data_IF_252175537442
#
_entry.id   IF_252175537442
#
_cell.length_a   1.000
_cell.length_b   1.000
_cell.length_c   1.000
_cell.angle_alpha   90.00
_cell.angle_beta   90.00
_cell.angle_gamma   90.00
#
_symmetry.space_group_name_H-M   'P 1'
#
loop_
_entity.id
_entity.type
_entity.pdbx_description
1 polymer ?
#
# COMPACT_ATOMS: atom_id res chain seq x y z
N UNK A 1 -3.02 -14.92 31.34
CA UNK A 1 -3.32 -15.42 29.80
C UNK A 1 -3.45 -14.07 29.13
N UNK A 2 -2.86 -13.61 28.35
CA UNK A 2 -2.63 -12.75 27.36
C UNK A 2 -3.81 -12.68 26.37
N UNK A 3 -4.81 -11.89 26.56
CA UNK A 3 -5.82 -11.46 25.20
C UNK A 3 -4.67 -10.84 24.29
N UNK A 4 -4.70 -11.55 23.55
CA UNK A 4 -4.20 -11.43 22.18
C UNK A 4 -5.25 -10.19 21.79
N UNK A 5 -5.19 -8.84 21.89
CA UNK A 5 -5.45 -7.73 21.30
C UNK A 5 -5.61 -7.81 19.67
N UNK A 6 -6.98 -8.02 19.30
CA UNK A 6 -6.94 -7.96 17.73
C UNK A 6 -7.03 -5.92 17.22
N UNK A 7 -5.83 -6.21 15.80
CA UNK A 7 -5.87 -4.73 15.50
C UNK A 7 -5.90 -4.70 14.01
N UNK A 8 -6.46 -3.63 13.82
CA UNK A 8 -7.39 -3.43 12.50
C UNK A 8 -6.27 -2.80 11.79
N UNK A 9 -5.94 -4.01 10.34
CA UNK A 9 -5.35 -4.47 9.50
C UNK A 9 -5.33 -2.60 8.22
N UNK A 10 -6.39 -2.24 8.73
CA UNK A 10 -6.50 -1.01 7.57
C UNK A 10 -6.04 0.51 8.79
N UNK A 11 -6.82 0.88 9.86
CA UNK A 11 -6.43 1.92 10.61
C UNK A 11 -5.23 1.98 12.01
N UNK A 12 -5.13 0.40 11.98
CA UNK A 12 -4.14 0.33 13.15
C UNK A 12 -4.71 0.32 14.69
N UNK A 13 -6.06 0.40 15.01
CA UNK A 13 -6.51 0.98 15.69
C UNK A 13 -6.48 -0.61 16.65
N UNK A 14 -7.15 -0.81 18.02
CA UNK A 14 -7.75 -1.67 18.45
C UNK A 14 -9.07 -2.02 18.08
N UNK A 15 -9.55 -3.74 17.96
CA UNK A 15 -10.71 -3.92 17.58
C UNK A 15 -11.30 -4.16 18.42
N UNK A 16 -12.67 -3.30 19.17
CA UNK A 16 -13.45 -3.45 20.32
C UNK A 16 -14.87 -4.29 19.68
N UNK A 17 -14.93 -5.49 19.96
CA UNK A 17 -16.29 -6.27 19.40
C UNK A 17 -15.79 -7.43 18.31
N UNK A 18 -16.54 -7.56 17.48
CA UNK A 18 -16.69 -8.21 16.74
C UNK A 18 -15.88 -7.84 15.25
N UNK A 19 -14.84 -8.23 14.62
CA UNK A 19 -13.99 -7.97 13.52
C UNK A 19 -15.10 -8.27 12.29
N UNK A 20 -14.30 -7.19 10.90
CA UNK A 20 -15.13 -7.54 9.91
C UNK A 20 -13.67 -8.58 9.20
N UNK A 21 -14.29 -9.45 8.62
CA UNK A 21 -12.83 -10.27 8.10
C UNK A 21 -12.92 -9.47 6.56
N UNK A 22 -12.12 -9.37 5.79
CA UNK A 22 -11.65 -9.04 4.78
C UNK A 22 -10.32 -9.65 3.85
N UNK A 23 -10.43 -10.56 3.19
CA UNK A 23 -9.31 -11.26 2.66
C UNK A 23 -8.60 -12.15 3.53
N UNK A 24 -8.88 -12.33 4.75
CA UNK A 24 -8.24 -12.87 5.61
C UNK A 24 -7.64 -11.81 6.58
N UNK A 25 -7.72 -10.77 6.87
CA UNK A 25 -7.35 -9.87 7.55
C UNK A 25 -8.64 -9.24 8.35
N UNK A 26 -8.10 -8.67 9.65
CA UNK A 26 -9.35 -8.21 10.63
C UNK A 26 -9.25 -6.84 10.85
N UNK A 27 -10.84 -6.40 10.34
CA UNK A 27 -10.63 -4.90 10.07
C UNK A 27 -12.03 -4.60 11.23
N UNK A 28 -11.64 -2.96 11.58
CA UNK A 28 -12.55 -2.29 12.23
C UNK A 28 -14.18 -2.44 11.80
N UNK A 29 -15.30 -2.14 12.01
CA UNK A 29 -16.69 -2.14 11.64
C UNK A 29 -16.90 -0.84 10.89
N UNK A 30 -16.21 0.04 11.60
CA UNK A 30 -16.03 1.20 10.94
C UNK A 30 -16.03 1.86 9.32
N UNK A 31 -14.73 0.45 8.94
CA UNK A 31 -14.63 0.65 7.50
C UNK A 31 -15.23 0.00 6.68
N UNK A 32 -16.74 -0.87 7.01
CA UNK A 32 -17.55 -1.72 6.46
C UNK A 32 -17.86 -0.79 5.43
N UNK A 33 -18.29 0.51 5.20
CA UNK A 33 -18.81 1.58 4.27
C UNK A 33 -17.68 1.35 2.84
N UNK A 34 -16.88 1.29 3.85
CA UNK A 34 -15.48 2.28 2.57
C UNK A 34 -14.99 0.91 1.87
N UNK A 35 -15.11 -0.29 2.72
CA UNK A 35 -14.71 -1.32 1.77
C UNK A 35 -15.83 -2.09 0.73
N UNK A 36 -16.52 -1.67 1.69
CA UNK A 36 -18.23 -2.22 0.90
C UNK A 36 -18.14 -3.63 0.59
N UNK A 37 -19.47 -4.13 0.13
CA UNK A 37 -19.53 -5.83 -0.69
C UNK A 37 -19.19 -5.69 -2.44
N UNK A 38 -18.21 -5.20 -2.23
CA UNK A 38 -17.71 -5.72 -4.19
C UNK A 38 -16.71 -6.66 -3.62
N UNK A 39 -16.22 -6.94 -5.05
CA UNK A 39 -15.14 -8.00 -5.17
C UNK A 39 -13.68 -6.63 -5.31
N UNK A 40 -12.72 -7.54 -4.37
CA UNK A 40 -11.44 -6.84 -4.42
C UNK A 40 -10.08 -7.42 -5.18
N UNK A 41 -9.24 -7.04 -5.36
CA UNK A 41 -8.23 -8.03 -5.84
C UNK A 41 -6.41 -7.12 -5.44
N UNK A 42 -5.77 -7.86 -4.66
CA UNK A 42 -4.54 -7.42 -4.73
C UNK A 42 -3.33 -7.06 -5.78
N UNK A 43 -2.69 -6.10 -5.73
CA UNK A 43 -2.54 -5.50 -6.95
C UNK A 43 -1.07 -5.87 -6.62
N UNK A 44 -0.16 -5.50 -5.23
CA UNK A 44 1.13 -5.54 -4.86
C UNK A 44 1.28 -5.67 -3.30
N UNK A 45 2.36 -6.40 -2.85
CA UNK A 45 2.84 -6.53 -1.31
C UNK A 45 4.46 -5.77 -1.24
N UNK A 46 4.22 -5.09 -0.33
CA UNK A 46 5.63 -3.81 -0.24
C UNK A 46 5.91 -4.40 1.35
N UNK A 47 7.44 -4.16 1.55
CA UNK A 47 7.71 -4.27 3.06
C UNK A 47 7.98 -2.88 4.02
N UNK A 48 7.96 -2.08 2.82
CA UNK A 48 8.20 -0.61 3.78
C UNK A 48 6.80 0.22 3.26
N UNK A 49 5.87 0.31 4.66
CA UNK A 49 4.91 1.52 4.66
C UNK A 49 4.97 2.41 2.98
N UNK A 50 5.80 3.31 3.61
CA UNK A 50 6.42 4.02 2.78
C UNK A 50 6.52 4.28 1.70
N UNK A 51 6.51 3.21 1.05
CA UNK A 51 6.67 2.97 -0.46
C UNK A 51 4.99 2.11 -0.88
N UNK A 52 4.58 1.49 0.49
CA UNK A 52 3.09 0.66 -0.23
C UNK A 52 2.03 2.45 -0.06
N UNK A 53 2.34 3.34 0.62
CA UNK A 53 1.73 4.78 0.64
C UNK A 53 1.74 5.47 -0.66
N UNK A 54 2.80 5.36 -1.08
CA UNK A 54 3.30 6.18 -2.63
C UNK A 54 2.65 5.15 -3.22
N UNK A 55 2.35 4.28 -3.37
CA UNK A 55 1.69 3.26 -4.52
C UNK A 55 -0.12 3.21 -4.09
N UNK A 56 -0.13 3.65 -3.02
CA UNK A 56 -1.45 3.89 -2.80
C UNK A 56 -2.11 4.98 -2.84
N UNK A 57 -1.21 6.28 -2.67
CA UNK A 57 -1.48 7.83 -3.56
C UNK A 57 -1.31 7.70 -4.95
N UNK A 58 -0.56 6.81 -6.20
CA UNK A 58 -0.36 7.21 -7.29
C UNK A 58 -2.18 6.35 -7.96
N UNK A 59 -2.44 5.49 -7.14
CA UNK A 59 -3.70 5.17 -7.65
C UNK A 59 -4.77 6.29 -7.16
N UNK A 60 -5.20 6.61 -5.80
CA UNK A 60 -6.13 7.38 -5.60
C UNK A 60 -5.71 8.67 -6.55
N UNK A 61 -4.83 9.26 -6.87
CA UNK A 61 -4.57 10.47 -7.79
C UNK A 61 -4.33 10.00 -9.24
N UNK A 62 -4.28 8.89 -9.90
CA UNK A 62 -5.15 8.60 -10.64
C UNK A 62 -6.62 7.90 -11.21
N UNK A 63 -7.05 8.36 -9.96
CA UNK A 63 -8.84 7.87 -9.93
C UNK A 63 -9.03 6.30 -9.47
N UNK A 64 -8.29 5.77 -8.82
CA UNK A 64 -8.31 4.58 -8.18
C UNK A 64 -8.89 4.14 -7.42
N UNK A 65 -9.70 3.70 -6.98
CA UNK A 65 -9.80 3.17 -5.38
C UNK A 65 -9.36 2.14 -4.76
N UNK A 66 -8.77 2.36 -3.89
CA UNK A 66 -7.30 1.31 -2.94
C UNK A 66 -7.69 0.91 -1.57
N UNK A 67 -7.40 -0.01 -1.02
CA UNK A 67 -7.40 0.25 0.20
C UNK A 67 -5.35 -0.23 0.62
N UNK A 68 -5.43 -0.02 1.66
CA UNK A 68 -3.35 -0.51 2.30
C UNK A 68 -3.88 -0.76 3.34
N UNK A 69 -3.44 -2.71 3.33
CA UNK A 69 -3.86 -2.89 4.49
C UNK A 69 -2.09 -3.58 5.16
N UNK A 70 -2.12 -3.88 6.21
CA UNK A 70 -0.94 -3.76 7.47
C UNK A 70 -1.02 -5.40 7.09
N UNK A 71 -0.13 -6.30 6.40
CA UNK A 71 -0.25 -7.95 7.09
C UNK A 71 0.79 -8.26 8.19
N UNK A 72 0.31 -9.03 8.47
CA UNK A 72 1.59 -9.68 9.78
C UNK A 72 2.27 -10.79 9.61
N UNK A 73 1.79 -11.72 8.42
CA UNK A 73 2.52 -13.09 7.88
C UNK A 73 1.86 -12.61 6.13
N UNK A 74 3.13 -12.86 5.34
CA UNK A 74 4.39 -11.79 5.51
C UNK A 74 3.97 -10.91 6.51
N UNK A 75 5.30 -10.17 6.92
CA UNK A 75 5.28 -8.41 7.61
C UNK A 75 5.05 -7.74 6.42
N UNK A 76 4.16 -6.91 6.50
CA UNK A 76 4.30 -5.90 5.35
C UNK A 76 3.13 -5.16 4.92
N UNK A 77 2.97 -4.92 3.45
CA UNK A 77 1.69 -4.09 3.56
C UNK A 77 0.82 -4.16 2.12
N UNK A 78 -0.44 -4.63 1.77
CA UNK A 78 -0.90 -5.11 0.94
C UNK A 78 -1.75 -3.80 -0.17
N UNK A 79 -1.69 -3.35 -1.00
CA UNK A 79 -2.66 -2.71 -1.88
C UNK A 79 -3.92 -3.50 -2.41
N UNK A 80 -4.71 -3.22 -2.48
CA UNK A 80 -6.45 -3.71 -2.87
C UNK A 80 -6.88 -2.68 -3.48
N UNK A 81 -7.19 -3.19 -4.86
CA UNK A 81 -8.23 -2.15 -5.76
C UNK A 81 -9.48 -3.13 -5.84
N UNK A 82 -10.43 -2.40 -6.44
CA UNK A 82 -12.07 -2.88 -6.84
C UNK A 82 -11.65 -3.85 -7.99
N UNK A 83 -12.01 -5.45 -8.11
CA UNK A 83 -11.70 -6.12 -9.20
C UNK A 83 -11.85 -5.52 -10.31
N UNK A 84 -12.91 -4.90 -10.65
CA UNK A 84 -12.92 -4.22 -12.18
C UNK A 84 -12.46 -3.23 -12.12
N UNK A 85 -11.26 -2.55 -11.19
CA UNK A 85 -10.39 -1.61 -11.62
C UNK A 85 -9.05 -1.85 -11.48
N UNK A 86 -8.70 -3.27 -12.00
CA UNK A 86 -7.53 -4.34 -11.49
C UNK A 86 -6.36 -3.59 -13.23
N UNK A 87 -7.45 -3.64 -13.60
CA UNK A 87 -6.48 -3.32 -15.26
C UNK A 87 -5.86 -2.19 -15.23
N UNK A 88 -6.54 -0.85 -14.99
CA UNK A 88 -6.15 0.52 -14.91
C UNK A 88 -5.26 0.81 -13.70
N UNK A 89 -5.38 0.01 -12.46
CA UNK A 89 -4.51 0.08 -11.36
C UNK A 89 -3.19 -0.32 -12.05
N UNK A 90 -3.18 -1.49 -12.56
CA UNK A 90 -1.56 -2.26 -13.29
C UNK A 90 -1.32 -1.56 -14.47
N UNK A 91 -2.10 -0.85 -15.14
CA UNK A 91 -1.46 0.59 -15.87
C UNK A 91 -0.61 1.76 -15.15
N UNK A 92 -1.87 2.15 -14.35
CA UNK A 92 -0.95 3.23 -13.52
C UNK A 92 0.44 2.75 -12.97
N UNK A 93 0.55 1.57 -12.71
CA UNK A 93 1.87 0.84 -11.44
C UNK A 93 2.64 0.65 -12.46
N UNK A 94 2.62 0.10 -13.93
CA UNK A 94 3.52 0.16 -14.61
C UNK A 94 4.02 1.37 -15.14
N UNK A 95 3.17 2.53 -15.31
CA UNK A 95 3.62 3.80 -15.96
C UNK A 95 4.85 4.23 -14.72
N UNK A 96 4.65 3.95 -13.47
CA UNK A 96 5.64 4.54 -12.33
C UNK A 96 6.63 3.74 -12.15
N UNK A 97 6.26 2.34 -12.72
CA UNK A 97 7.61 1.59 -12.42
C UNK A 97 8.70 1.96 -13.66
N UNK A 98 8.55 2.61 -14.84
CA UNK A 98 8.84 3.15 -16.02
C UNK A 98 10.00 4.53 -15.24
N UNK A 99 9.41 5.30 -14.69
CA UNK A 99 10.15 6.81 -14.17
C UNK A 99 10.73 6.20 -12.74
N UNK A 100 10.53 5.63 -12.09
CA UNK A 100 11.27 5.99 -10.73
C UNK A 100 12.77 4.97 -10.62
N UNK A 101 13.34 5.20 -9.54
CA UNK A 101 14.22 4.67 -8.74
C UNK A 101 14.49 4.15 -7.66
N UNK A 102 15.02 3.44 -7.41
CA UNK A 102 15.02 3.13 -5.75
C UNK A 102 16.18 3.89 -4.90
N UNK A 103 15.93 4.53 -4.39
CA UNK A 103 17.31 5.54 -3.18
C UNK A 103 17.95 3.87 -2.69
N UNK A 104 19.17 4.34 -2.86
CA UNK A 104 20.29 3.29 -1.82
C UNK A 104 20.35 3.63 -0.80
N UNK A 105 19.84 4.76 -0.18
CA UNK A 105 20.06 5.48 1.75
C UNK A 105 18.71 4.85 2.18
N UNK A 106 17.58 5.43 1.47
CA UNK A 106 16.46 5.15 2.32
C UNK A 106 15.67 4.36 1.74
N UNK A 107 16.05 3.41 0.78
CA UNK A 107 15.42 2.18 -0.18
C UNK A 107 13.51 2.96 -0.33
N UNK A 108 13.36 4.19 -0.60
CA UNK A 108 12.43 4.66 -1.30
C UNK A 108 12.37 5.07 -2.76
N UNK A 109 11.50 4.86 -3.43
CA UNK A 109 10.97 4.95 -4.80
C UNK A 109 11.10 6.36 -5.04
N UNK A 110 11.43 7.45 -6.11
CA UNK A 110 11.46 8.49 -6.58
C UNK A 110 11.63 8.58 -7.94
N UNK A 111 11.30 9.50 -8.60
CA UNK A 111 11.43 9.84 -10.18
C UNK A 111 12.78 10.23 -10.23
N UNK A 112 12.93 9.12 -11.04
CA UNK A 112 14.34 9.17 -12.03
C UNK A 112 14.99 10.35 -12.53
N UNK A 113 14.43 11.18 -12.74
CA UNK A 113 15.18 12.66 -13.28
C UNK A 113 15.03 13.85 -12.00
N UNK A 114 15.23 12.98 -11.05
CA UNK A 114 15.56 14.16 -9.37
C UNK A 114 17.17 13.37 -9.34
N UNK A 115 18.19 14.46 -9.54
CA UNK A 115 19.55 13.87 -9.66
C UNK A 115 19.84 13.41 -7.88
N UNK A 116 19.03 13.57 -6.87
CA UNK A 116 19.08 13.54 -5.67
C UNK A 116 17.80 12.62 -4.86
N UNK A 117 17.43 11.50 -3.95
CA UNK A 117 16.13 11.44 -3.12
C UNK A 117 15.74 12.61 -2.74
N UNK A 118 14.54 12.89 -2.65
CA UNK A 118 13.78 14.07 -1.83
C UNK A 118 13.54 14.19 -0.74
N UNK A 119 13.43 12.52 -0.44
CA UNK A 119 13.55 12.18 0.97
C UNK A 119 14.36 12.25 2.12
N UNK A 120 16.07 11.48 1.69
CA UNK A 120 17.10 11.33 2.32
C UNK A 120 18.09 12.10 1.95
N UNK A 121 18.05 12.47 0.58
CA UNK A 121 19.25 13.53 -0.18
C UNK A 121 20.70 12.55 -0.50
N UNK A 122 20.39 11.47 -0.37
CA UNK A 122 21.25 10.54 -1.15
C UNK A 122 21.20 10.59 -2.80
N UNK A 123 22.35 11.28 -3.15
CA UNK A 123 22.50 11.70 -4.82
C UNK A 123 22.30 10.13 -5.50
N UNK A 124 21.81 10.15 -6.29
CA UNK A 124 21.43 9.11 -7.40
C UNK A 124 22.53 8.81 -8.51
N UNK A 125 23.64 7.84 -7.82
CA UNK A 125 24.88 7.30 -8.71
C UNK A 125 24.46 6.71 -10.18
N UNK A 126 24.13 7.81 -11.12
CA UNK A 126 24.26 7.49 -12.50
C UNK A 126 25.25 6.59 -12.89
N UNK A 127 25.87 5.83 -12.88
CA UNK A 127 27.34 5.40 -13.39
C UNK A 127 27.00 5.66 -14.78
N UNK A 128 28.37 6.32 -14.86
CA UNK A 128 28.78 6.44 -16.56
C UNK A 128 29.38 5.31 -17.39
#
# INVERSE_FOLDING_TARGET
MTQSTLICALCGREISGEPLDFEGHHLCREHEEEIGRVPWSAIGFYTLGATADQRAEVLRTGGVKCILLTSEEPPGFIVYVRKNERENALSLMKRLHAEVVFCRGCGREYNKDLVFCPFCGEKYSQSD
#
